data_IF_677786961766
#
_entry.id   IF_677786961766
#
_cell.length_a   1.000
_cell.length_b   1.000
_cell.length_c   1.000
_cell.angle_alpha   90.00
_cell.angle_beta   90.00
_cell.angle_gamma   90.00
#
_symmetry.space_group_name_H-M   'P 1'
#
loop_
_entity.id
_entity.type
_entity.pdbx_description
1 polymer ?
#
# COMPACT_ATOMS: atom_id res chain seq x y z
N UNK A 1 -7.17 -23.90 11.30
CA UNK A 1 -6.79 -23.60 9.65
C UNK A 1 -7.37 -21.89 9.26
N UNK A 2 -6.72 -21.44 10.22
CA UNK A 2 -6.84 -19.85 9.48
C UNK A 2 -7.38 -19.73 7.95
N UNK A 3 -7.74 -19.62 7.37
CA UNK A 3 -8.21 -19.16 5.88
C UNK A 3 -7.12 -18.25 5.17
N UNK A 4 -6.29 -18.18 5.39
CA UNK A 4 -5.10 -17.08 4.68
C UNK A 4 -5.82 -16.57 3.33
N UNK A 5 -5.72 -15.34 3.68
CA UNK A 5 -6.80 -14.22 2.93
C UNK A 5 -6.01 -14.81 1.69
N UNK A 6 -6.32 -14.22 0.42
CA UNK A 6 -5.79 -14.02 -1.12
C UNK A 6 -4.35 -13.14 -0.54
N UNK A 7 -4.00 -12.68 -1.40
CA UNK A 7 -2.41 -11.62 -0.85
C UNK A 7 -3.43 -10.53 -1.72
N UNK A 8 -4.20 -10.71 -2.67
CA UNK A 8 -4.61 -9.62 -3.19
C UNK A 8 -5.60 -8.83 -2.87
N UNK A 9 -6.57 -9.52 -2.16
CA UNK A 9 -7.97 -9.13 -1.67
C UNK A 9 -7.44 -8.42 0.29
N UNK A 10 -6.19 -8.89 0.24
CA UNK A 10 -5.83 -9.06 1.88
C UNK A 10 -4.97 -7.22 1.53
N UNK A 11 -4.08 -7.46 0.40
CA UNK A 11 -3.60 -5.86 0.32
C UNK A 11 -4.24 -4.78 -0.23
N UNK A 12 -5.98 -5.27 -1.10
CA UNK A 12 -6.76 -4.00 -0.88
C UNK A 12 -7.66 -3.52 0.31
N UNK A 13 -7.41 -4.49 1.23
CA UNK A 13 -8.23 -4.24 2.90
C UNK A 13 -7.00 -3.25 3.42
N UNK A 14 -5.85 -3.67 3.23
CA UNK A 14 -4.48 -2.49 3.72
C UNK A 14 -4.28 -1.31 2.91
N UNK A 15 -4.64 -1.04 1.86
CA UNK A 15 -5.19 0.21 1.00
C UNK A 15 -6.02 0.87 1.47
N UNK A 16 -7.31 0.29 1.18
CA UNK A 16 -8.61 1.30 2.28
C UNK A 16 -8.01 1.37 3.67
N UNK A 17 -7.16 0.93 4.58
CA UNK A 17 -6.91 1.35 5.39
C UNK A 17 -6.62 2.70 5.84
N UNK A 18 -4.85 2.37 4.97
CA UNK A 18 -4.67 3.14 4.55
C UNK A 18 -4.42 4.80 4.40
N UNK A 19 -5.80 4.37 3.07
CA UNK A 19 -6.32 5.71 2.40
C UNK A 19 -7.19 6.05 3.57
N UNK A 20 -8.08 5.62 4.60
CA UNK A 20 -8.48 6.48 5.70
C UNK A 20 -7.27 7.25 6.38
N UNK A 21 -6.10 6.68 6.71
CA UNK A 21 -5.60 7.72 7.71
C UNK A 21 -4.56 8.44 6.97
N UNK A 22 -4.31 8.50 5.37
CA UNK A 22 -3.99 9.17 4.96
C UNK A 22 -4.97 10.66 4.52
N UNK A 23 -6.34 10.40 4.67
CA UNK A 23 -7.27 11.48 4.68
C UNK A 23 -7.35 11.84 5.97
N UNK A 24 -7.42 11.12 7.11
CA UNK A 24 -7.29 11.77 8.45
C UNK A 24 -6.16 13.03 8.60
N UNK A 25 -4.99 12.40 8.04
CA UNK A 25 -3.87 13.29 8.05
C UNK A 25 -3.86 14.27 7.40
N UNK A 26 -3.95 14.58 5.99
CA UNK A 26 -4.48 15.61 5.33
C UNK A 26 -5.59 16.27 6.11
N UNK A 27 -6.57 16.21 6.41
CA UNK A 27 -7.74 17.06 6.92
C UNK A 27 -7.19 17.57 8.40
N UNK A 28 -6.37 17.24 9.24
CA UNK A 28 -5.58 17.39 10.31
C UNK A 28 -4.37 18.59 10.39
N UNK A 29 -4.08 18.18 9.16
CA UNK A 29 -2.13 18.52 8.88
C UNK A 29 -1.35 17.86 10.19
N UNK A 30 -1.28 17.10 10.22
CA UNK A 30 -0.35 16.21 10.60
C UNK A 30 -0.54 14.82 10.34
N UNK A 31 1.05 14.29 10.43
CA UNK A 31 0.60 13.00 10.05
C UNK A 31 2.18 12.36 11.34
N UNK A 32 0.81 11.88 12.33
CA UNK A 32 1.47 11.44 13.51
C UNK A 32 2.05 10.06 13.31
N UNK A 33 4.25 10.26 14.28
CA UNK A 33 4.85 9.01 13.97
C UNK A 33 4.33 7.44 14.37
N UNK A 34 3.10 6.89 15.34
CA UNK A 34 2.66 5.91 15.50
C UNK A 34 2.03 5.75 14.17
N UNK A 35 1.04 6.97 13.74
CA UNK A 35 0.36 6.42 12.31
C UNK A 35 1.48 6.07 10.59
N UNK A 36 2.37 6.85 10.94
CA UNK A 36 3.49 6.42 9.61
C UNK A 36 4.39 5.03 9.94
N UNK A 37 4.10 4.46 11.07
CA UNK A 37 4.73 3.34 11.45
C UNK A 37 3.57 2.35 10.78
N UNK A 38 2.98 2.38 11.37
CA UNK A 38 1.21 1.73 11.40
C UNK A 38 1.25 1.42 9.50
N UNK A 39 0.79 2.46 8.97
CA UNK A 39 1.27 2.57 7.52
C UNK A 39 2.46 1.92 6.94
N UNK A 40 3.55 2.47 7.49
CA UNK A 40 4.97 1.44 6.74
C UNK A 40 4.84 0.03 6.91
N UNK A 41 4.35 -0.24 8.12
CA UNK A 41 4.30 -1.67 8.67
C UNK A 41 3.50 -2.47 7.29
N UNK A 42 2.01 -1.69 7.90
CA UNK A 42 1.09 -3.05 6.55
C UNK A 42 1.53 -2.56 5.18
N UNK A 43 1.91 -1.80 4.76
CA UNK A 43 2.47 -1.37 3.14
C UNK A 43 3.69 -2.38 2.73
N UNK A 44 4.57 -2.84 4.28
CA UNK A 44 5.43 -3.95 3.71
C UNK A 44 4.80 -5.19 4.21
N UNK A 45 4.07 -5.40 4.50
CA UNK A 45 3.42 -7.22 5.09
C UNK A 45 2.64 -7.06 3.71
N UNK A 46 1.51 -6.50 3.52
CA UNK A 46 1.24 -6.01 1.92
C UNK A 46 1.81 -6.48 0.62
N UNK A 47 3.28 -5.68 0.25
CA UNK A 47 3.98 -6.05 -0.63
C UNK A 47 4.93 -6.88 -0.61
N UNK A 48 4.98 -7.36 0.46
CA UNK A 48 5.93 -8.82 0.81
C UNK A 48 5.01 -10.15 0.20
N UNK A 49 3.71 -10.18 0.81
CA UNK A 49 2.11 -11.09 0.19
C UNK A 49 2.03 -11.32 -1.12
N UNK A 50 2.66 -10.18 -1.74
CA UNK A 50 2.37 -9.91 -3.18
C UNK A 50 2.77 -10.30 -3.98
N UNK A 51 4.35 -10.02 -3.19
CA UNK A 51 6.11 -10.33 -4.27
C UNK A 51 5.68 -12.34 -3.96
N UNK A 52 5.74 -12.42 -2.56
CA UNK A 52 5.96 -14.09 -2.75
C UNK A 52 4.65 -14.69 -3.64
N UNK A 53 3.33 -13.88 -3.47
CA UNK A 53 2.12 -14.79 -4.54
C UNK A 53 2.80 -14.87 -5.68
N UNK A 54 3.21 -13.57 -6.56
CA UNK A 54 3.62 -13.95 -7.81
C UNK A 54 4.87 -14.99 -7.99
N UNK A 55 5.81 -14.88 -7.24
CA UNK A 55 6.77 -15.94 -6.79
C UNK A 55 6.00 -17.55 -6.87
N UNK A 56 4.88 -17.58 -6.43
CA UNK A 56 5.13 -18.72 -5.75
C UNK A 56 3.62 -19.35 -6.90
N UNK A 57 3.20 -18.04 -7.85
CA UNK A 57 2.02 -18.54 -8.85
C UNK A 57 2.68 -18.91 -9.75
N UNK A 58 4.20 -18.48 -10.27
CA UNK A 58 5.02 -18.34 -11.61
C UNK A 58 4.01 -18.25 -12.95
N UNK A 59 4.91 -19.34 -13.56
CA UNK A 59 4.19 -19.18 -15.27
C UNK A 59 2.15 -19.43 -15.09
N UNK A 60 1.64 -19.52 -13.79
CA UNK A 60 0.09 -20.08 -14.05
C UNK A 60 -0.68 -18.51 -13.60
N UNK A 61 0.61 -17.46 -13.74
CA UNK A 61 -0.21 -16.07 -13.82
C UNK A 61 0.30 -15.31 -15.54
N UNK A 62 -1.08 -15.03 -15.80
CA UNK A 62 -1.05 -13.97 -17.50
C UNK A 62 0.11 -13.14 -17.14
N UNK A 63 0.66 -12.75 -18.54
CA UNK A 63 1.47 -11.78 -17.99
C UNK A 63 1.12 -9.97 -17.45
N UNK A 64 -0.29 -10.12 -18.10
CA UNK A 64 -0.94 -8.67 -17.94
C UNK A 64 -1.17 -8.76 -15.50
N UNK A 65 -1.75 -9.65 -15.79
CA UNK A 65 -1.58 -10.45 -14.17
C UNK A 65 -0.82 -10.21 -13.66
N UNK A 66 0.24 -10.43 -13.81
CA UNK A 66 1.76 -11.02 -12.86
C UNK A 66 2.36 -9.12 -12.67
N UNK A 67 1.77 -8.47 -13.80
CA UNK A 67 2.41 -7.07 -14.27
C UNK A 67 1.69 -6.41 -13.34
N UNK A 68 0.17 -6.77 -13.34
CA UNK A 68 -0.72 -5.42 -12.00
C UNK A 68 -0.32 -5.40 -10.86
N UNK A 69 0.05 -7.06 -10.72
CA UNK A 69 -0.11 -7.44 -9.19
C UNK A 69 1.37 -6.78 -8.97
N UNK A 70 2.49 -7.30 -9.64
CA UNK A 70 4.17 -6.11 -9.13
C UNK A 70 3.73 -4.42 -9.31
N UNK A 71 3.03 -3.96 -10.40
CA UNK A 71 2.53 -2.47 -10.09
C UNK A 71 1.94 -2.47 -8.80
N UNK A 72 1.40 -2.98 -8.50
CA UNK A 72 0.25 -2.62 -6.92
C UNK A 72 1.41 -3.09 -5.52
N UNK A 73 2.52 -4.34 -6.25
CA UNK A 73 3.45 -4.40 -5.15
C UNK A 73 4.81 -3.08 -4.84
N UNK A 74 4.78 -2.79 -6.03
CA UNK A 74 5.61 -1.60 -6.31
C UNK A 74 5.02 -0.06 -5.56
N UNK A 75 3.79 0.23 -5.55
CA UNK A 75 3.41 0.98 -4.87
C UNK A 75 3.06 0.90 -3.14
N UNK A 76 2.80 -0.37 -3.15
CA UNK A 76 2.75 -0.30 -1.16
C UNK A 76 4.21 -0.52 -0.69
N UNK A 77 5.59 -0.73 -1.96
CA UNK A 77 6.71 -0.38 -1.23
C UNK A 77 6.52 0.81 -0.97
N UNK A 78 6.56 1.97 -2.11
CA UNK A 78 6.45 3.42 -1.99
C UNK A 78 5.61 4.11 -1.01
N UNK A 79 4.58 3.24 -0.50
CA UNK A 79 3.59 3.65 0.55
C UNK A 79 4.66 3.50 1.75
N UNK A 80 5.49 2.06 2.10
CA UNK A 80 6.19 2.25 3.46
C UNK A 80 6.97 3.55 3.21
N UNK A 81 7.95 3.17 2.25
CA UNK A 81 8.76 4.57 1.98
C UNK A 81 8.44 5.89 2.73
N UNK A 82 7.42 6.37 1.96
CA UNK A 82 6.72 7.70 2.18
C UNK A 82 6.18 7.79 3.83
N UNK A 83 5.93 6.65 4.24
CA UNK A 83 5.47 6.80 5.85
C UNK A 83 6.92 6.86 6.54
N UNK A 84 7.31 6.22 6.40
CA UNK A 84 9.49 5.92 6.73
C UNK A 84 9.85 6.92 6.70
N UNK A 85 9.75 8.72 6.16
CA UNK A 85 10.48 9.48 6.10
C UNK A 85 9.49 10.35 7.11
N UNK A 86 8.53 9.81 7.80
CA UNK A 86 7.99 10.56 9.28
C UNK A 86 9.04 10.17 10.28
N UNK A 87 9.72 8.93 10.23
CA UNK A 87 10.86 8.42 11.19
C UNK A 87 11.93 9.00 10.98
N UNK A 88 11.96 9.82 9.67
CA UNK A 88 13.53 10.01 9.25
C UNK A 88 13.94 11.34 9.55
N UNK A 89 12.93 11.93 9.73
CA UNK A 89 12.77 13.48 9.28
C UNK A 89 11.81 14.25 10.27
N UNK A 90 12.33 15.06 11.44
CA UNK A 90 11.46 16.14 11.98
C UNK A 90 10.05 16.85 10.97
N UNK A 91 9.08 16.54 10.77
CA UNK A 91 8.11 17.10 9.49
C UNK A 91 7.90 17.88 10.35
N UNK A 92 7.72 19.16 9.42
CA UNK A 92 7.09 20.74 9.56
C UNK A 92 5.67 20.15 9.03
N UNK A 93 5.01 21.17 10.16
CA UNK A 93 2.74 20.81 9.47
C UNK A 93 3.36 20.74 8.48
N UNK A 94 3.44 21.49 7.17
CA UNK A 94 3.55 21.70 5.62
C UNK A 94 4.36 20.48 4.91
N UNK A 95 5.60 19.89 5.41
CA UNK A 95 5.97 18.97 5.15
C UNK A 95 4.90 17.94 5.44
N UNK A 96 4.44 17.35 6.35
CA UNK A 96 3.39 16.54 6.76
C UNK A 96 2.17 16.69 6.02
N UNK A 97 1.49 17.57 5.49
CA UNK A 97 0.59 17.77 4.48
C UNK A 97 0.77 17.07 3.40
N UNK A 98 2.33 17.82 3.03
CA UNK A 98 2.42 17.31 0.87
C UNK A 98 2.60 15.70 1.72
N UNK A 99 3.47 14.78 2.43
CA UNK A 99 3.35 13.89 2.39
C UNK A 99 2.09 12.61 2.35
N UNK A 100 1.44 13.67 3.34
CA UNK A 100 -0.05 12.99 3.97
C UNK A 100 -0.96 12.78 2.15
N UNK A 101 -0.49 14.08 1.14
CA UNK A 101 -1.16 13.83 -0.17
C UNK A 101 -0.83 12.70 -1.08
N UNK A 102 0.39 12.59 -0.74
CA UNK A 102 1.56 11.88 -1.48
C UNK A 102 0.75 10.45 -1.16
N UNK A 103 0.75 10.07 0.20
CA UNK A 103 0.32 8.99 0.89
C UNK A 103 -0.92 8.59 -0.01
N UNK A 104 -1.80 9.56 -0.19
CA UNK A 104 -3.17 9.45 -0.72
C UNK A 104 -3.20 9.24 -1.59
N UNK A 105 -2.03 10.04 -2.82
CA UNK A 105 -2.21 9.61 -4.37
C UNK A 105 -1.86 8.52 -4.68
N UNK A 106 -0.61 7.90 -3.76
CA UNK A 106 -0.15 6.62 -3.87
C UNK A 106 -1.22 4.94 -3.90
N UNK A 107 -1.39 5.17 -2.93
CA UNK A 107 -3.15 4.38 -2.18
C UNK A 107 -4.36 4.22 -3.42
N UNK A 108 -4.20 5.39 -3.72
CA UNK A 108 -5.35 5.43 -4.70
C UNK A 108 -4.64 4.58 -6.03
N UNK A 109 -3.54 4.79 -6.53
CA UNK A 109 -2.73 3.98 -7.35
C UNK A 109 -2.67 2.56 -7.27
N UNK A 110 -2.46 2.45 -6.16
CA UNK A 110 -2.14 0.91 -5.79
C UNK A 110 -3.32 0.11 -5.52
N UNK A 111 -4.66 1.34 -5.11
CA UNK A 111 -6.24 -0.06 -5.22
C UNK A 111 -6.51 -0.26 -6.65
N UNK A 112 -6.28 0.98 -7.12
CA UNK A 112 -6.87 0.91 -8.27
C UNK A 112 -6.30 -0.86 -9.32
N UNK A 113 -4.77 -0.71 -9.25
CA UNK A 113 -4.06 -1.83 -9.51
C UNK A 113 -4.24 -3.56 -8.84
N UNK A 114 -4.68 -3.03 -8.00
CA UNK A 114 -5.51 -4.02 -7.32
C UNK A 114 -6.83 -4.81 -7.71
N UNK A 115 -7.67 -3.52 -7.88
CA UNK A 115 -8.93 -4.19 -8.52
C UNK A 115 -8.90 -4.73 -10.08
N UNK A 116 -7.63 -4.24 -10.50
CA UNK A 116 -7.43 -4.71 -11.79
C UNK A 116 -7.12 -5.94 -11.87
N UNK A 117 -5.99 -6.02 -10.35
CA UNK A 117 -5.66 -7.78 -10.20
C UNK A 117 -6.16 -8.60 -9.95
N UNK A 118 -7.77 -8.06 -9.26
CA UNK A 118 -8.44 -9.05 -8.33
C UNK A 118 -9.54 -9.30 -9.95
N UNK A 119 -10.00 -8.48 -10.48
CA UNK A 119 -10.64 -8.17 -11.97
C UNK A 119 -9.99 -9.71 -13.23
N UNK A 120 -8.25 -9.84 -13.32
CA UNK A 120 -7.94 -10.39 -14.16
C UNK A 120 -7.23 -11.85 -13.36
N UNK A 121 -7.79 -12.01 -11.94
CA UNK A 121 -7.79 -13.35 -11.09
C UNK A 121 -8.90 -13.84 -11.05
N UNK A 122 -10.21 -13.45 -11.39
CA UNK A 122 -11.73 -14.27 -11.43
C UNK A 122 -12.07 -14.49 -12.67
#
# INVERSE_FOLDING_TARGET
MEQRAHPVSYALTVTRAIKELASDAVSEGVLPESMAVTISKAATDAALSLGLFIVSKGTRLTHQTARAIESARVDMEALAELAGLVRTYKLTPKNAVHLALALSYTVEQAENRLRLAEDLLS
#
